data_IF_287853034376
#
_entry.id   IF_287853034376
#
_cell.length_a   1.000
_cell.length_b   1.000
_cell.length_c   1.000
_cell.angle_alpha   90.00
_cell.angle_beta   90.00
_cell.angle_gamma   90.00
#
_symmetry.space_group_name_H-M   'P 1'
#
loop_
_entity.id
_entity.type
_entity.pdbx_description
1 polymer ?
#
# COMPACT_ATOMS: atom_id res chain seq x y z
N UNK A 1 9.97 -1.89 15.92
CA UNK A 1 8.79 -1.22 16.89
C UNK A 1 7.49 -0.95 16.06
N UNK A 2 6.59 -0.90 16.74
CA UNK A 2 5.17 -0.29 16.09
C UNK A 2 5.51 0.96 15.03
N UNK A 3 5.21 0.88 14.37
CA UNK A 3 4.57 2.83 13.72
C UNK A 3 3.98 3.79 14.16
N UNK A 4 4.67 5.00 14.26
CA UNK A 4 4.63 6.17 14.74
C UNK A 4 3.40 6.60 13.98
N UNK A 5 2.16 7.38 14.80
CA UNK A 5 1.13 7.82 13.86
C UNK A 5 1.61 8.84 13.02
N UNK A 6 2.23 9.39 12.82
CA UNK A 6 3.04 10.36 11.83
C UNK A 6 3.52 9.50 10.70
N UNK A 7 4.19 8.15 10.91
CA UNK A 7 4.31 7.39 9.95
C UNK A 7 3.76 6.87 8.84
N UNK A 8 2.35 6.72 9.32
CA UNK A 8 1.29 6.20 9.50
C UNK A 8 0.42 7.15 8.26
N UNK A 9 0.51 8.22 8.94
CA UNK A 9 -0.29 9.75 7.87
C UNK A 9 1.06 9.62 6.62
N UNK A 10 1.95 9.62 6.74
CA UNK A 10 3.31 9.97 5.76
C UNK A 10 2.36 9.28 4.36
N UNK A 11 3.17 7.69 5.23
CA UNK A 11 2.53 6.59 3.69
C UNK A 11 1.08 6.74 3.36
N UNK A 12 0.34 6.80 4.11
CA UNK A 12 -0.83 7.28 3.73
C UNK A 12 -1.17 8.44 2.59
N UNK A 13 -0.41 10.08 3.04
CA UNK A 13 -0.36 10.96 2.04
C UNK A 13 0.19 10.16 0.85
N UNK A 14 1.65 9.32 0.63
CA UNK A 14 2.38 9.40 -0.22
C UNK A 14 1.25 8.05 -1.26
N UNK A 15 1.01 7.08 -0.80
CA UNK A 15 0.09 6.21 -1.61
C UNK A 15 -1.24 7.12 -1.93
N UNK A 16 -1.89 8.29 -1.59
CA UNK A 16 -2.78 9.15 -2.48
C UNK A 16 -2.06 9.48 -3.44
N UNK A 17 -1.08 10.47 -3.31
CA UNK A 17 -0.10 11.10 -4.43
C UNK A 17 -0.15 10.14 -5.51
N UNK A 18 0.85 8.79 -5.20
CA UNK A 18 0.93 8.20 -6.35
C UNK A 18 -0.34 7.00 -6.37
N UNK A 19 -1.06 7.20 -5.95
CA UNK A 19 -2.57 6.66 -6.16
C UNK A 19 -3.31 7.82 -7.74
N UNK A 20 -3.43 8.91 -7.36
CA UNK A 20 -3.79 9.88 -8.19
C UNK A 20 -2.53 10.07 -9.57
N UNK A 21 -1.26 9.78 -9.06
CA UNK A 21 -0.40 9.31 -10.80
C UNK A 21 -1.08 8.64 -11.30
N UNK A 22 -1.00 7.23 -10.97
CA UNK A 22 -1.97 6.12 -11.67
C UNK A 22 -2.56 5.67 -11.80
N UNK A 23 -3.89 7.07 -11.43
CA UNK A 23 -5.28 6.98 -12.13
C UNK A 23 -6.21 5.75 -11.26
N UNK A 24 -5.19 5.73 -9.90
CA UNK A 24 -5.80 4.73 -8.84
C UNK A 24 -6.45 5.03 -7.45
N UNK A 25 -7.49 4.90 -6.60
CA UNK A 25 -7.63 5.59 -5.50
C UNK A 25 -6.50 4.49 -4.71
N UNK A 26 -5.46 4.60 -3.95
CA UNK A 26 -4.30 4.01 -2.77
C UNK A 26 -4.78 4.87 -1.68
N UNK A 27 -4.66 3.54 -0.96
CA UNK A 27 -4.92 4.33 0.70
C UNK A 27 -4.18 3.25 1.50
N UNK A 28 -3.28 3.61 2.39
CA UNK A 28 -2.72 3.15 3.72
C UNK A 28 -3.57 2.12 4.64
N UNK A 29 -2.99 1.56 5.11
CA UNK A 29 -4.39 0.91 5.92
C UNK A 29 -3.15 -0.10 7.53
N UNK A 30 -3.54 0.20 8.48
CA UNK A 30 -3.52 -0.61 9.37
C UNK A 30 -4.35 -1.34 10.00
N UNK A 31 -4.05 -2.38 9.85
CA UNK A 31 -5.01 -3.82 10.06
C UNK A 31 -5.46 -3.66 11.96
N UNK A 32 -6.44 -3.62 12.05
CA UNK A 32 -7.02 -3.52 13.62
C UNK A 32 -6.39 -4.87 14.44
N UNK A 33 -6.09 -6.07 13.76
CA UNK A 33 -4.51 -6.59 14.08
C UNK A 33 -3.37 -5.66 14.26
N UNK A 34 -3.11 -5.06 14.97
CA UNK A 34 -1.32 -4.65 15.29
C UNK A 34 -0.60 -5.11 14.64
N UNK A 35 -0.55 -6.36 13.76
CA UNK A 35 0.55 -7.23 13.10
C UNK A 35 0.62 -7.07 12.11
N UNK A 36 -0.66 -6.23 10.84
CA UNK A 36 -0.45 -6.05 9.44
C UNK A 36 -0.58 -4.68 9.22
N UNK A 37 0.11 -4.11 8.02
CA UNK A 37 -0.11 -3.55 7.31
C UNK A 37 -0.16 -3.56 5.77
N UNK A 38 -0.88 -2.45 5.09
CA UNK A 38 -1.03 -2.68 3.70
C UNK A 38 -1.58 -1.89 2.78
N UNK A 39 -1.25 -2.04 1.45
CA UNK A 39 -1.90 -0.79 0.69
C UNK A 39 -2.81 -1.51 -0.18
N UNK A 40 -4.08 -0.73 -0.15
CA UNK A 40 -5.34 -0.66 -0.53
C UNK A 40 -5.59 -0.30 -1.77
N UNK A 41 -5.86 -0.90 -2.80
CA UNK A 41 -6.58 -0.15 -4.57
C UNK A 41 -7.97 0.11 -4.36
N UNK A 42 -8.75 0.92 -4.04
CA UNK A 42 -10.24 0.79 -4.30
C UNK A 42 -10.67 1.11 -2.93
N UNK A 43 -12.08 0.32 -3.13
CA UNK A 43 -12.93 0.40 -2.01
C UNK A 43 -12.72 -0.21 -0.98
N UNK A 44 -12.03 -1.58 -1.13
CA UNK A 44 -11.77 -2.27 -0.12
C UNK A 44 -10.94 -3.45 -0.10
N UNK A 45 -9.81 -3.26 -1.14
CA UNK A 45 -9.22 -4.59 -1.49
C UNK A 45 -7.77 -4.57 -1.28
N UNK A 46 -7.02 -4.66 -0.46
CA UNK A 46 -5.37 -5.19 -0.24
C UNK A 46 -4.66 -5.63 -1.41
N UNK A 47 -3.82 -4.92 -1.95
CA UNK A 47 -2.16 -5.22 -3.16
C UNK A 47 -1.38 -5.67 -2.72
N UNK A 48 -1.01 -5.02 -1.37
CA UNK A 48 0.48 -4.77 -1.34
C UNK A 48 0.61 -5.42 0.16
N UNK A 49 1.83 -6.00 0.40
CA UNK A 49 2.54 -6.71 1.86
C UNK A 49 2.01 -7.39 2.31
N UNK A 50 2.09 -8.69 2.04
CA UNK A 50 1.69 -9.91 2.70
C UNK A 50 1.69 -9.58 4.45
N UNK A 51 1.08 -10.94 5.05
CA UNK A 51 1.01 -10.63 6.59
C UNK A 51 2.10 -10.14 7.33
N UNK A 52 2.37 -9.07 7.25
CA UNK A 52 4.16 -8.56 7.69
C UNK A 52 4.06 -7.65 9.39
N UNK A 53 4.07 -8.04 10.15
CA UNK A 53 4.70 -7.62 11.49
C UNK A 53 4.52 -5.77 11.30
N UNK A 54 3.80 -5.68 11.73
CA UNK A 54 4.18 -3.76 11.86
C UNK A 54 5.30 -3.36 12.43
N UNK A 55 6.34 -3.11 11.51
CA UNK A 55 7.80 -2.94 11.60
C UNK A 55 8.31 -2.21 10.59
N UNK A 56 9.39 -1.40 10.95
CA UNK A 56 10.17 -0.81 10.15
C UNK A 56 10.33 -0.65 8.65
N UNK A 57 10.42 -2.54 8.84
CA UNK A 57 10.59 -2.61 7.22
C UNK A 57 8.91 -3.52 6.73
N UNK A 58 8.26 -3.37 7.22
CA UNK A 58 6.56 -3.45 6.41
C UNK A 58 6.83 -2.24 5.40
N UNK A 59 7.01 -0.93 6.57
CA UNK A 59 6.75 0.51 5.83
C UNK A 59 8.04 0.22 4.99
N UNK A 60 9.03 0.33 5.06
CA UNK A 60 10.38 0.07 4.01
C UNK A 60 9.72 -0.43 2.81
N UNK A 61 8.52 -1.57 2.84
CA UNK A 61 8.54 -2.60 1.48
C UNK A 61 7.48 -1.93 0.47
N UNK A 62 6.57 -1.39 1.56
CA UNK A 62 5.39 -0.34 1.18
C UNK A 62 5.92 0.59 0.11
N UNK A 63 6.88 1.46 1.09
CA UNK A 63 7.30 2.58 0.09
C UNK A 63 7.74 2.46 -1.19
N UNK A 64 8.62 1.39 -1.13
CA UNK A 64 9.56 0.89 -2.12
C UNK A 64 8.60 0.36 -3.05
N UNK A 65 7.31 0.06 -2.42
CA UNK A 65 6.26 -0.56 -3.93
C UNK A 65 5.95 0.73 -4.79
N UNK A 66 5.33 1.63 -3.25
CA UNK A 66 4.63 2.84 -3.89
C UNK A 66 5.80 3.66 -5.13
N UNK A 67 7.16 3.44 -4.56
CA UNK A 67 8.00 3.89 -5.54
C UNK A 67 8.15 3.21 -7.14
N UNK A 68 8.14 1.70 -7.26
CA UNK A 68 7.81 0.95 -7.97
C UNK A 68 6.80 1.78 -8.76
N UNK A 69 5.96 1.31 -8.63
CA UNK A 69 4.42 2.27 -8.91
C UNK A 69 4.25 2.96 -9.49
N UNK A 70 5.15 4.32 -9.24
CA UNK A 70 5.11 5.91 -9.35
C UNK A 70 5.76 5.77 -10.48
N UNK A 71 7.21 5.07 -10.66
CA UNK A 71 7.91 4.88 -11.45
C UNK A 71 7.33 4.28 -12.76
N UNK A 72 6.37 3.65 -13.03
CA UNK A 72 5.61 2.75 -13.86
C UNK A 72 6.81 1.23 -13.63
N UNK A 73 7.33 0.60 -12.87
CA UNK A 73 8.54 -1.06 -12.29
C UNK A 73 7.21 -1.53 -12.05
N UNK A 74 6.20 -1.37 -11.45
CA UNK A 74 5.19 -1.69 -11.14
C UNK A 74 3.92 -1.46 -11.59
N UNK A 75 3.19 -2.34 -11.55
CA UNK A 75 1.74 -2.09 -11.74
C UNK A 75 0.39 -2.34 -10.92
N UNK A 76 -1.06 -1.79 -10.89
CA UNK A 76 -1.65 -3.03 -10.79
C UNK A 76 -2.76 -2.84 -11.43
N UNK A 77 -3.04 -4.19 -11.73
CA UNK A 77 -3.85 -4.65 -12.42
C UNK A 77 -5.33 -5.45 -11.69
N UNK A 78 -6.65 -5.39 -12.38
CA UNK A 78 -7.19 -6.01 -12.06
C UNK A 78 -7.60 -7.63 -12.65
N UNK A 79 -7.60 -8.40 -11.72
CA UNK A 79 -7.78 -9.56 -12.69
C UNK A 79 -9.30 -10.30 -13.20
N UNK A 80 -9.61 -11.30 -13.44
CA UNK A 80 -11.11 -11.74 -13.89
C UNK A 80 -12.17 -10.99 -13.16
N UNK A 81 -11.86 -11.50 -11.79
CA UNK A 81 -12.85 -10.60 -10.36
C UNK A 81 -12.69 -9.87 -10.22
N UNK A 82 -12.40 -8.66 -10.80
CA UNK A 82 -12.09 -7.26 -10.34
C UNK A 82 -11.14 -7.09 -9.34
N UNK A 83 -10.74 -7.97 -8.50
CA UNK A 83 -9.69 -7.78 -7.53
C UNK A 83 -7.50 -7.75 -8.48
N UNK A 84 -7.80 -6.31 -7.59
CA UNK A 84 -6.59 -6.12 -7.50
C UNK A 84 -5.28 -6.55 -7.51
N UNK A 85 -4.27 -6.90 -7.94
CA UNK A 85 -3.00 -7.36 -8.09
C UNK A 85 -2.13 -6.49 -8.96
N UNK A 86 -0.68 -7.09 -7.82
CA UNK A 86 0.36 -6.05 -8.47
C UNK A 86 1.07 -6.98 -9.77
N UNK A 87 2.00 -6.93 -10.33
CA UNK A 87 2.86 -6.94 -11.42
C UNK A 87 4.19 -6.10 -11.75
#
# INVERSE_FOLDING_TARGET
MALSPDQVAALDARAREVGEQIGRRLRFIVAPNPEFIGLVAGEEQIVVGGLNRLSDLAAHEVDFTLDDLAAGRRHIVDDEDGDPYLV
#
